data_IF_270940900918
#
_entry.id   IF_270940900918
#
_cell.length_a   1.000
_cell.length_b   1.000
_cell.length_c   1.000
_cell.angle_alpha   90.00
_cell.angle_beta   90.00
_cell.angle_gamma   90.00
#
_symmetry.space_group_name_H-M   'P 1'
#
loop_
_entity.id
_entity.type
_entity.pdbx_description
1 polymer ?
#
# COMPACT_ATOMS: atom_id res chain seq x y z
N UNK A 1 -27.39 -1.72 -5.76
CA UNK A 1 -26.37 -2.67 -4.60
C UNK A 1 -25.18 -1.25 -4.29
N UNK A 2 -24.94 -1.45 -3.20
CA UNK A 2 -24.27 -0.64 -2.02
C UNK A 2 -22.29 -1.28 -2.20
N UNK A 3 -21.88 -0.68 -3.47
CA UNK A 3 -20.26 -1.20 -3.83
C UNK A 3 -19.73 -0.41 -2.70
N UNK A 4 -19.94 0.70 -2.20
CA UNK A 4 -19.05 0.89 -1.15
C UNK A 4 -18.67 0.01 0.19
N UNK A 5 -20.16 -0.80 0.88
CA UNK A 5 -20.11 -1.07 2.09
C UNK A 5 -19.45 -2.74 1.61
N UNK A 6 -19.77 -3.06 0.05
CA UNK A 6 -18.72 -4.38 -0.25
C UNK A 6 -17.65 -4.30 -0.11
N UNK A 7 -17.06 -3.41 -0.45
CA UNK A 7 -16.02 -2.38 -0.93
C UNK A 7 -15.17 -2.67 0.52
N UNK A 8 -15.59 -2.05 1.75
CA UNK A 8 -15.35 -1.72 2.82
C UNK A 8 -15.12 -3.10 3.53
N UNK A 9 -16.37 -3.81 3.42
CA UNK A 9 -16.40 -5.55 4.22
C UNK A 9 -15.24 -6.62 3.46
N UNK A 10 -15.25 -6.18 2.23
CA UNK A 10 -13.58 -6.68 1.69
C UNK A 10 -12.39 -6.29 2.48
N UNK A 11 -12.50 -4.94 2.23
CA UNK A 11 -11.33 -4.52 3.14
C UNK A 11 -10.95 -4.99 4.53
N UNK A 12 -11.97 -4.82 5.43
CA UNK A 12 -12.20 -5.65 6.45
C UNK A 12 -11.71 -6.91 6.56
N UNK A 13 -11.95 -7.96 5.39
CA UNK A 13 -12.36 -9.13 6.06
C UNK A 13 -11.00 -9.19 5.02
N UNK A 14 -9.92 -8.91 4.63
CA UNK A 14 -8.57 -9.04 3.76
C UNK A 14 -9.20 -9.96 2.66
N UNK A 15 -10.61 -9.41 2.34
CA UNK A 15 -10.69 -10.23 0.62
C UNK A 15 -10.83 -9.36 -0.43
N UNK A 16 -11.02 -9.74 -1.29
CA UNK A 16 -11.32 -9.16 -2.23
C UNK A 16 -12.77 -8.86 -3.11
N UNK A 17 -13.46 -7.73 -3.64
CA UNK A 17 -14.55 -7.22 -4.12
C UNK A 17 -14.36 -7.58 -5.77
N UNK A 18 -15.47 -8.10 -6.19
CA UNK A 18 -15.79 -7.95 -8.00
C UNK A 18 -16.72 -7.71 -8.20
N UNK A 19 -16.70 -6.88 -8.98
CA UNK A 19 -17.95 -6.44 -9.91
C UNK A 19 -18.16 -7.19 -11.34
N UNK A 20 -19.14 -7.53 -11.43
CA UNK A 20 -19.24 -8.47 -12.68
C UNK A 20 -20.76 -7.99 -13.10
N UNK A 21 -20.40 -7.46 -14.33
CA UNK A 21 -21.70 -6.73 -15.27
C UNK A 21 -22.39 -7.18 -15.82
N UNK A 22 -21.73 -9.05 -16.51
CA UNK A 22 -22.97 -9.29 -16.75
C UNK A 22 -22.58 -11.02 -16.59
N UNK A 23 -23.80 -11.34 -15.76
CA UNK A 23 -23.98 -13.04 -15.51
C UNK A 23 -23.56 -14.04 -15.77
N UNK A 24 -22.94 -14.12 -17.09
CA UNK A 24 -22.96 -15.09 -17.72
C UNK A 24 -20.78 -14.82 -17.69
N UNK A 25 -20.81 -13.89 -17.00
CA UNK A 25 -19.21 -14.13 -16.81
C UNK A 25 -18.50 -14.60 -15.12
N UNK A 26 -20.02 -15.22 -14.27
CA UNK A 26 -19.75 -14.87 -12.84
C UNK A 26 -18.97 -16.37 -12.50
N UNK A 27 -19.24 -17.19 -13.68
CA UNK A 27 -18.53 -18.60 -13.57
C UNK A 27 -16.69 -17.99 -13.64
N UNK A 28 -16.29 -17.35 -14.25
CA UNK A 28 -14.93 -16.68 -14.59
C UNK A 28 -14.25 -16.16 -13.39
N UNK A 29 -15.80 -15.31 -12.49
CA UNK A 29 -15.28 -14.78 -11.42
C UNK A 29 -15.06 -15.45 -10.00
N UNK A 30 -15.55 -16.91 -9.86
CA UNK A 30 -15.54 -17.97 -9.18
C UNK A 30 -14.55 -18.38 -9.16
N UNK A 31 -13.74 -18.53 -10.71
CA UNK A 31 -12.32 -19.46 -10.48
C UNK A 31 -11.43 -18.34 -10.81
N UNK A 32 -11.42 -17.21 -10.61
CA UNK A 32 -9.99 -16.25 -10.82
C UNK A 32 -9.94 -16.52 -8.69
N UNK A 33 -11.39 -16.45 -7.75
CA UNK A 33 -11.21 -15.99 -6.84
C UNK A 33 -10.75 -17.34 -6.08
N UNK A 34 -11.18 -18.57 -6.41
CA UNK A 34 -10.43 -19.59 -5.94
C UNK A 34 -9.12 -19.87 -6.35
N UNK A 35 -8.34 -19.85 -7.58
CA UNK A 35 -7.16 -19.33 -8.06
C UNK A 35 -6.35 -18.31 -6.95
N UNK A 36 -6.81 -17.46 -6.39
CA UNK A 36 -6.17 -16.57 -5.51
C UNK A 36 -6.45 -17.02 -4.18
N UNK A 37 -7.37 -17.59 -3.54
CA UNK A 37 -7.30 -18.55 -2.37
C UNK A 37 -6.13 -19.99 -2.43
N UNK A 38 -6.57 -20.25 -3.37
CA UNK A 38 -5.08 -21.47 -3.48
C UNK A 38 -3.78 -20.86 -3.67
N UNK A 39 -3.32 -19.74 -4.68
CA UNK A 39 -2.39 -19.48 -4.10
C UNK A 39 -2.13 -18.52 -3.73
N UNK A 40 -2.28 -18.31 -2.12
CA UNK A 40 -2.01 -17.83 -1.07
C UNK A 40 -1.05 -18.23 -0.23
N UNK A 41 -0.17 -17.81 -0.17
CA UNK A 41 0.86 -17.90 0.54
C UNK A 41 1.23 -18.20 1.99
N UNK A 42 0.70 -16.37 2.30
CA UNK A 42 0.77 -16.04 3.57
C UNK A 42 -1.14 -15.21 4.18
N UNK A 43 -0.76 -15.14 5.35
CA UNK A 43 -2.38 -13.93 5.69
C UNK A 43 -1.99 -13.58 6.59
N UNK A 44 -3.05 -12.33 6.71
CA UNK A 44 -2.57 -11.50 7.79
C UNK A 44 -1.21 -10.86 7.69
N UNK A 45 -0.32 -10.63 6.83
CA UNK A 45 0.76 -10.46 6.72
C UNK A 45 1.17 -8.50 7.17
N UNK A 46 1.75 -8.29 8.38
CA UNK A 46 1.81 -7.01 8.89
C UNK A 46 3.47 -6.88 8.89
N UNK A 47 3.97 -5.81 7.82
CA UNK A 47 5.16 -5.13 7.80
C UNK A 47 5.09 -4.03 9.00
N UNK A 48 6.65 -4.40 10.24
CA UNK A 48 7.03 -3.65 10.70
C UNK A 48 8.03 -2.72 10.49
N UNK A 49 7.86 -1.38 10.76
CA UNK A 49 9.07 -0.61 10.49
C UNK A 49 9.44 0.03 11.73
N UNK A 50 10.84 0.19 11.85
CA UNK A 50 11.48 0.36 13.09
C UNK A 50 12.27 1.55 13.35
N UNK A 51 12.24 2.25 12.98
CA UNK A 51 13.43 3.83 12.61
C UNK A 51 14.54 4.31 13.78
N UNK A 52 15.33 4.25 13.60
CA UNK A 52 16.31 4.27 14.63
C UNK A 52 16.25 5.96 15.18
N UNK A 53 16.92 6.46 16.28
CA UNK A 53 16.77 7.69 16.65
C UNK A 53 17.69 8.55 15.46
N UNK A 54 16.93 9.51 14.77
CA UNK A 54 17.56 10.39 13.92
C UNK A 54 16.96 9.81 12.17
N UNK A 55 16.05 9.23 12.79
CA UNK A 55 15.26 9.04 10.82
C UNK A 55 14.02 8.88 11.61
N UNK A 56 13.09 10.21 10.73
CA UNK A 56 11.84 10.44 11.04
C UNK A 56 10.94 9.82 10.28
N UNK A 57 10.15 9.06 9.98
CA UNK A 57 8.80 9.07 9.48
C UNK A 57 8.29 9.82 8.55
N UNK A 58 8.27 9.92 7.18
CA UNK A 58 7.58 11.56 6.60
C UNK A 58 5.68 10.86 6.31
N UNK A 59 5.02 12.29 6.79
CA UNK A 59 3.60 11.81 6.30
C UNK A 59 3.56 12.52 4.44
N UNK A 60 2.83 10.98 4.14
CA UNK A 60 2.41 9.37 4.70
C UNK A 60 3.31 9.14 4.95
N UNK A 61 3.75 8.35 5.94
CA UNK A 61 4.36 6.96 6.45
C UNK A 61 4.51 5.91 5.36
N UNK A 62 3.57 5.93 4.60
CA UNK A 62 3.77 4.96 3.58
C UNK A 62 2.99 5.06 2.56
N UNK A 63 3.49 5.45 1.17
CA UNK A 63 3.15 6.08 -0.07
C UNK A 63 1.92 4.86 -0.68
N UNK A 64 0.60 5.29 -1.39
CA UNK A 64 -0.29 4.36 -1.81
C UNK A 64 -1.17 4.03 -1.01
N UNK A 65 -1.60 4.83 -0.45
CA UNK A 65 -2.50 5.11 0.76
C UNK A 65 -2.84 3.93 1.60
N UNK A 66 -1.80 2.93 1.75
CA UNK A 66 -1.84 2.16 2.92
C UNK A 66 -2.53 2.57 4.10
N UNK A 67 -3.10 1.47 4.80
CA UNK A 67 -3.01 1.58 6.13
C UNK A 67 -2.17 1.60 6.89
N UNK A 68 -2.23 2.81 7.93
CA UNK A 68 -0.89 2.82 8.72
C UNK A 68 -1.61 2.64 10.32
N UNK A 69 -1.02 1.69 11.19
CA UNK A 69 -0.99 1.61 12.57
C UNK A 69 0.27 2.25 13.18
N UNK A 70 0.23 3.37 13.89
CA UNK A 70 1.64 3.78 14.46
C UNK A 70 1.31 2.85 16.60
N UNK A 71 2.29 2.10 16.38
CA UNK A 71 2.24 1.66 17.74
C UNK A 71 3.19 2.43 18.30
N UNK A 72 3.92 3.35 18.48
CA UNK A 72 4.67 3.89 19.60
C UNK A 72 6.72 3.49 19.08
N UNK A 73 6.62 2.71 19.28
CA UNK A 73 8.10 1.77 19.09
C UNK A 73 8.11 1.64 17.71
N UNK A 74 7.19 1.38 16.89
CA UNK A 74 6.74 0.97 15.58
C UNK A 74 5.84 0.84 15.15
N UNK A 75 5.92 1.06 13.56
CA UNK A 75 4.66 2.13 12.60
C UNK A 75 4.46 0.31 12.04
N UNK A 76 2.84 -0.25 11.73
CA UNK A 76 2.25 -1.22 11.30
C UNK A 76 2.23 -0.99 10.01
N UNK A 77 2.12 -1.56 9.12
CA UNK A 77 1.14 -1.58 7.60
C UNK A 77 0.84 -2.87 7.28
N UNK A 78 -0.60 -3.13 7.51
CA UNK A 78 -1.10 -4.08 7.17
C UNK A 78 -1.29 -4.31 5.62
N UNK A 79 -0.55 -5.66 5.12
CA UNK A 79 -0.29 -6.17 3.86
C UNK A 79 -1.30 -6.79 2.81
N UNK A 80 -1.91 -7.68 4.11
CA UNK A 80 -2.98 -8.67 3.60
C UNK A 80 -2.39 -9.85 3.60
N UNK A 81 -3.01 -10.44 2.14
CA UNK A 81 -1.88 -12.07 2.00
C UNK A 81 -1.37 -11.67 1.20
N UNK A 82 -0.30 -12.27 1.36
CA UNK A 82 0.46 -12.56 0.20
C UNK A 82 0.40 -13.90 -0.84
N UNK A 83 0.87 -13.71 -2.32
CA UNK A 83 -0.02 -15.18 -2.73
C UNK A 83 1.93 -15.50 -3.85
N UNK A 84 1.48 -16.66 -3.75
CA UNK A 84 3.00 -17.35 -4.62
C UNK A 84 2.92 -16.65 -6.18
N UNK A 85 4.25 -15.96 -5.92
CA UNK A 85 4.72 -15.43 -7.42
C UNK A 85 4.72 -13.71 -7.36
N UNK A 86 3.95 -13.23 -6.45
CA UNK A 86 3.25 -11.83 -6.13
C UNK A 86 4.08 -11.09 -5.32
N UNK A 87 5.19 -10.51 -6.13
CA UNK A 87 5.70 -9.65 -4.62
C UNK A 87 4.74 -8.26 -3.67
N UNK A 88 4.80 -7.67 -3.09
CA UNK A 88 4.14 -6.40 -2.41
C UNK A 88 5.05 -5.14 -1.89
N UNK A 89 5.18 -4.47 -3.06
CA UNK A 89 6.52 -3.57 -3.02
C UNK A 89 5.67 -2.45 -1.92
N UNK A 90 6.16 -1.31 -1.06
CA UNK A 90 5.85 -0.51 0.24
C UNK A 90 6.94 0.34 -0.49
N UNK A 91 6.52 1.64 -0.21
CA UNK A 91 7.69 2.61 -0.29
C UNK A 91 7.45 3.41 0.78
N UNK A 92 8.00 3.87 2.27
CA UNK A 92 8.45 4.38 2.97
C UNK A 92 9.29 5.49 2.94
N UNK A 93 8.79 6.54 2.50
CA UNK A 93 9.48 8.17 2.65
C UNK A 93 10.28 8.65 3.94
N UNK A 94 11.28 8.41 4.11
CA UNK A 94 12.18 9.09 5.36
C UNK A 94 13.08 10.44 5.16
N UNK A 95 12.81 11.02 6.43
CA UNK A 95 13.38 12.11 6.60
C UNK A 95 14.49 11.75 7.54
N UNK A 96 15.83 12.31 7.02
CA UNK A 96 17.19 11.29 7.64
C UNK A 96 17.79 13.03 8.49
N UNK A 97 18.21 13.21 9.71
CA UNK A 97 18.55 14.29 10.39
C UNK A 97 19.50 13.72 10.78
N UNK A 98 19.77 12.70 11.07
CA UNK A 98 21.31 11.80 11.46
C UNK A 98 21.38 10.40 10.31
N UNK A 99 22.42 9.93 10.38
CA UNK A 99 22.93 8.48 9.88
C UNK A 99 22.60 7.13 10.91
N UNK A 100 21.46 6.65 10.50
CA UNK A 100 20.52 5.59 11.44
C UNK A 100 20.58 4.62 10.94
N UNK A 101 19.58 3.49 11.38
CA UNK A 101 19.07 2.07 10.65
C UNK A 101 18.28 2.27 10.83
N UNK A 102 17.21 1.46 10.23
CA UNK A 102 15.84 1.40 10.04
C UNK A 102 15.72 -0.25 9.86
N UNK A 103 15.25 -0.92 10.89
CA UNK A 103 15.05 -2.44 11.56
C UNK A 103 13.55 -2.84 10.53
N UNK A 104 13.57 -3.38 9.70
CA UNK A 104 11.90 -3.68 8.90
C UNK A 104 12.07 -5.48 9.25
N UNK A 105 10.56 -5.73 9.75
CA UNK A 105 10.73 -6.81 10.28
C UNK A 105 8.84 -7.29 9.33
N UNK A 106 8.83 -8.75 9.54
CA UNK A 106 7.47 -9.25 9.22
C UNK A 106 6.49 -10.15 9.95
N UNK A 107 5.44 -9.90 10.17
CA UNK A 107 4.12 -11.14 10.70
C UNK A 107 3.43 -11.43 9.91
N UNK A 108 3.13 -12.60 10.15
CA UNK A 108 2.30 -13.53 8.55
C UNK A 108 1.48 -14.49 9.60
N UNK A 109 0.60 -14.82 9.29
CA UNK A 109 -0.52 -15.94 9.58
C UNK A 109 0.00 -17.35 8.66
N UNK A 110 0.26 -18.40 8.68
CA UNK A 110 0.80 -19.22 7.80
C UNK A 110 -0.46 -20.54 7.28
N UNK A 111 -0.67 -20.69 5.93
CA UNK A 111 -2.03 -21.71 5.61
C UNK A 111 -2.25 -22.70 6.77
N UNK A 112 -1.25 -22.95 7.53
CA UNK A 112 -1.57 -24.08 8.82
C UNK A 112 -2.17 -23.08 9.94
N UNK A 113 -2.58 -21.81 10.12
CA UNK A 113 -2.99 -20.98 10.95
C UNK A 113 -2.18 -20.33 11.67
N UNK A 114 -0.93 -21.10 11.95
CA UNK A 114 -0.04 -21.01 12.89
C UNK A 114 0.93 -19.33 12.27
N UNK A 115 1.03 -18.44 13.44
CA UNK A 115 1.57 -16.95 13.18
C UNK A 115 2.68 -17.21 13.74
N UNK A 116 3.81 -16.23 12.61
CA UNK A 116 5.18 -16.65 12.42
C UNK A 116 5.61 -15.43 12.20
N UNK A 117 6.94 -15.16 12.72
CA UNK A 117 7.70 -13.97 12.13
C UNK A 117 8.36 -14.27 11.20
N UNK A 118 9.14 -12.92 10.50
CA UNK A 118 10.06 -13.37 9.42
C UNK A 118 11.65 -12.50 9.86
N UNK A 119 12.22 -12.85 9.17
CA UNK A 119 13.45 -12.38 9.49
C UNK A 119 13.10 -10.69 9.57
N UNK A 120 14.37 -10.42 10.81
CA UNK A 120 14.51 -8.49 10.76
C UNK A 120 15.83 -8.32 9.73
N UNK A 121 15.66 -7.17 8.92
CA UNK A 121 16.31 -7.22 8.01
C UNK A 121 16.90 -5.15 8.80
N UNK A 122 17.88 -5.17 8.82
CA UNK A 122 18.21 -4.08 9.39
C UNK A 122 18.87 -3.31 7.43
N UNK A 123 18.71 -1.88 7.63
CA UNK A 123 19.16 -1.22 6.48
C UNK A 123 19.90 0.04 7.14
N UNK A 124 20.86 0.20 6.87
CA UNK A 124 21.69 1.38 6.98
C UNK A 124 21.27 2.66 5.92
N UNK A 125 20.98 3.71 6.72
CA UNK A 125 20.68 4.86 5.56
C UNK A 125 21.43 6.22 6.11
N UNK A 126 22.58 6.55 5.00
CA UNK A 126 23.21 7.29 5.17
C UNK A 126 22.99 8.76 5.19
N UNK A 127 23.66 9.26 5.88
CA UNK A 127 23.29 10.41 6.28
C UNK A 127 23.36 11.97 5.56
N UNK A 128 24.06 11.65 4.25
CA UNK A 128 23.76 12.38 3.22
C UNK A 128 23.05 11.80 2.20
N UNK A 129 22.42 12.41 1.20
CA UNK A 129 21.82 12.04 0.22
C UNK A 129 22.43 12.25 -1.08
N UNK A 130 22.89 10.30 -1.32
CA UNK A 130 23.92 10.52 -2.19
C UNK A 130 22.91 9.47 -3.33
N UNK A 131 22.97 9.86 -5.19
CA UNK A 131 22.55 9.63 -5.65
C UNK A 131 21.09 9.69 -6.21
N UNK A 132 20.79 9.46 -7.51
CA UNK A 132 19.38 9.61 -8.17
C UNK A 132 18.80 8.05 -7.88
N UNK A 133 17.67 7.90 -7.22
CA UNK A 133 17.06 6.71 -6.31
C UNK A 133 17.25 5.73 -7.35
N UNK A 134 17.50 4.22 -7.20
CA UNK A 134 17.32 3.31 -8.10
C UNK A 134 16.27 3.14 -8.87
N UNK A 135 16.32 2.62 -10.38
CA UNK A 135 14.87 2.89 -11.40
C UNK A 135 13.73 2.53 -10.88
N UNK A 136 14.10 1.42 -10.12
CA UNK A 136 12.54 0.14 -9.37
C UNK A 136 12.40 0.86 -8.27
N UNK A 137 12.32 2.05 -7.98
CA UNK A 137 12.04 2.61 -6.73
C UNK A 137 11.13 3.61 -6.88
N UNK A 138 11.76 4.40 -8.25
CA UNK A 138 11.44 5.67 -8.67
C UNK A 138 10.26 5.03 -9.23
N UNK A 139 9.95 3.79 -10.35
CA UNK A 139 8.88 3.37 -10.38
C UNK A 139 7.84 3.55 -9.98
N UNK A 140 8.08 2.48 -8.72
CA UNK A 140 7.20 2.17 -7.73
C UNK A 140 7.09 3.66 -6.52
N UNK A 141 7.28 4.42 -6.59
CA UNK A 141 7.20 5.59 -5.97
C UNK A 141 6.22 6.34 -6.77
N UNK A 142 6.19 6.49 -8.01
CA UNK A 142 5.70 7.18 -9.19
C UNK A 142 4.18 6.14 -9.23
N UNK A 143 4.37 5.08 -8.94
CA UNK A 143 2.64 4.25 -9.13
C UNK A 143 2.12 4.49 -7.43
N UNK A 144 2.61 4.58 -6.85
CA UNK A 144 2.37 5.08 -5.35
C UNK A 144 1.88 6.22 -4.99
N UNK A 145 2.22 7.20 -5.62
CA UNK A 145 1.58 8.51 -5.92
C UNK A 145 0.64 8.50 -6.68
N UNK A 146 0.39 8.19 -7.90
CA UNK A 146 -0.57 8.06 -8.84
C UNK A 146 -1.86 7.18 -7.98
N UNK A 147 -1.74 6.05 -7.37
CA UNK A 147 -2.83 5.38 -6.64
C UNK A 147 -3.46 5.99 -5.49
N UNK A 148 -2.55 6.72 -4.55
CA UNK A 148 -3.05 7.55 -3.75
C UNK A 148 -3.84 8.84 -3.96
N UNK A 149 -3.29 9.38 -4.80
CA UNK A 149 -4.09 10.70 -5.40
C UNK A 149 -5.43 10.38 -6.31
N UNK A 150 -5.59 9.26 -7.49
CA UNK A 150 -6.65 8.65 -7.90
C UNK A 150 -7.18 8.47 -6.82
N UNK A 151 -7.23 7.80 -5.12
CA UNK A 151 -8.09 7.41 -4.47
C UNK A 151 -8.66 8.44 -3.49
N UNK A 152 -7.36 9.99 -3.76
CA UNK A 152 -8.32 11.40 -3.41
C UNK A 152 -9.15 11.67 -4.21
N UNK A 153 -8.69 11.75 -5.30
CA UNK A 153 -10.10 12.17 -6.31
C UNK A 153 -11.61 11.53 -6.44
N UNK A 154 -10.86 10.21 -6.39
CA UNK A 154 -12.28 9.17 -6.14
C UNK A 154 -13.14 9.32 -4.72
N UNK A 155 -12.22 9.61 -3.96
CA UNK A 155 -13.12 10.16 -2.48
C UNK A 155 -13.95 11.32 -2.85
N UNK A 156 -13.01 12.35 -3.16
CA UNK A 156 -14.14 13.60 -2.91
C UNK A 156 -15.16 13.43 -4.64
N UNK A 157 -14.88 12.91 -5.59
CA UNK A 157 -16.05 12.56 -6.24
C UNK A 157 -17.27 11.93 -5.66
N UNK A 158 -17.32 11.65 -4.96
CA UNK A 158 -18.18 10.52 -3.93
C UNK A 158 -18.90 11.72 -3.23
N UNK A 159 -18.77 12.91 -2.97
CA UNK A 159 -18.92 13.74 -1.80
C UNK A 159 -19.45 15.25 -2.67
N UNK A 160 -19.32 15.52 -4.31
CA UNK A 160 -20.24 16.45 -4.96
C UNK A 160 -19.85 16.66 -6.23
N UNK A 161 -20.88 16.16 -7.20
CA UNK A 161 -20.67 16.63 -8.47
C UNK A 161 -20.71 18.36 -9.15
N UNK A 162 -19.55 18.47 -8.60
CA UNK A 162 -19.39 19.74 -8.93
C UNK A 162 -18.39 20.36 -9.49
N UNK A 163 -18.63 21.49 -10.19
CA UNK A 163 -17.17 22.40 -11.25
C UNK A 163 -15.92 22.77 -10.27
N UNK A 164 -15.75 22.13 -8.96
CA UNK A 164 -14.77 22.45 -8.08
C UNK A 164 -14.26 21.31 -8.00
N UNK A 165 -15.00 19.95 -7.84
CA UNK A 165 -14.28 18.94 -8.49
C UNK A 165 -13.63 18.41 -9.35
N UNK A 166 -14.22 18.84 -10.70
CA UNK A 166 -13.53 18.74 -12.02
C UNK A 166 -12.12 19.81 -12.30
N UNK A 167 -11.84 20.78 -11.51
CA UNK A 167 -11.03 21.68 -11.20
C UNK A 167 -10.22 21.19 -10.13
N UNK A 168 -10.57 20.35 -9.20
CA UNK A 168 -9.46 19.70 -8.21
C UNK A 168 -8.67 18.53 -9.46
N UNK A 169 -9.59 17.88 -10.27
CA UNK A 169 -9.35 16.36 -11.29
C UNK A 169 -8.36 17.63 -11.91
N UNK A 170 -8.12 18.49 -12.83
CA UNK A 170 -7.33 18.90 -13.69
C UNK A 170 -6.15 19.67 -12.64
N UNK A 171 -6.33 20.15 -11.85
CA UNK A 171 -5.30 20.73 -10.88
C UNK A 171 -4.37 19.14 -10.52
N UNK A 172 -4.96 18.01 -9.95
CA UNK A 172 -3.73 16.68 -9.81
C UNK A 172 -3.28 16.44 -10.95
N UNK A 173 -3.93 16.46 -12.58
CA UNK A 173 -3.19 16.33 -13.43
C UNK A 173 -1.98 17.34 -14.12
N UNK A 174 -1.96 18.35 -13.70
CA UNK A 174 -1.21 19.30 -13.69
C UNK A 174 -0.24 19.03 -12.07
N UNK A 175 -0.32 18.87 -11.43
CA UNK A 175 0.74 18.75 -10.39
C UNK A 175 1.13 17.30 -10.28
N UNK A 176 0.95 16.40 -10.80
CA UNK A 176 1.48 14.91 -11.11
C UNK A 176 2.38 15.37 -11.99
N UNK A 177 1.83 16.03 -13.42
CA UNK A 177 2.81 15.91 -14.34
C UNK A 177 4.42 17.19 -14.17
N UNK A 178 4.09 17.91 -12.80
CA UNK A 178 5.13 19.03 -12.28
C UNK A 178 6.00 17.63 -11.49
N UNK A 179 5.73 17.23 -10.50
CA UNK A 179 6.08 15.91 -9.97
C UNK A 179 7.13 14.86 -10.38
N UNK A 180 6.75 14.68 -11.31
CA UNK A 180 7.40 13.95 -12.45
C UNK A 180 8.58 13.84 -13.37
N UNK A 181 8.36 15.56 -13.37
CA UNK A 181 9.62 16.04 -13.21
C UNK A 181 11.09 16.41 -12.73
#
# INVERSE_FOLDING_TARGET
MDSRLLVDLASVGEGFYSYIPDPASVGGGIVMATAQLLATAAREVCLLIFPDAGLELQDPVVLGGWRVEDKGECVLVPLGSLQFGQSKDVVVPLKVTSPGDVCIAFRYTTNTGKRREGAAVDARVPGDVVAEAEVEVEAQWCRSICAQELRRVLASMTETSSEATLSSCRRFITDVSKKIE
#
